data_IF_057796711626
#
_entry.id   IF_057796711626
#
_cell.length_a   1.000
_cell.length_b   1.000
_cell.length_c   1.000
_cell.angle_alpha   90.00
_cell.angle_beta   90.00
_cell.angle_gamma   90.00
#
_symmetry.space_group_name_H-M   'P 1'
#
loop_
_entity.id
_entity.type
_entity.pdbx_description
1 polymer ?
#
# COMPACT_ATOMS: atom_id res chain seq x y z
N UNK A 1 -8.63 10.69 8.22
CA UNK A 1 -7.74 10.34 7.24
C UNK A 1 -7.10 9.01 7.51
N UNK A 2 -6.01 8.52 8.69
CA UNK A 2 -5.19 7.06 8.33
C UNK A 2 -6.15 5.93 8.68
N UNK A 3 -6.92 6.20 9.74
CA UNK A 3 -7.64 5.27 10.39
C UNK A 3 -8.86 5.13 9.48
N UNK A 4 -9.01 5.87 8.47
CA UNK A 4 -10.14 5.17 7.78
C UNK A 4 -9.47 4.60 5.96
N UNK A 5 -8.45 4.94 5.58
CA UNK A 5 -7.87 4.67 4.63
C UNK A 5 -7.40 2.97 5.52
N UNK A 6 -7.09 2.64 6.49
CA UNK A 6 -7.07 1.13 7.18
C UNK A 6 -8.62 0.82 6.72
N UNK A 7 -9.60 1.14 7.56
CA UNK A 7 -10.64 0.83 7.20
C UNK A 7 -11.36 0.51 6.02
N UNK A 8 -11.37 1.30 5.08
CA UNK A 8 -11.12 1.00 3.73
C UNK A 8 -10.23 -0.55 3.13
N UNK A 9 -9.30 -0.59 3.70
CA UNK A 9 -8.31 -1.41 3.30
C UNK A 9 -9.15 -2.72 3.75
N UNK A 10 -9.28 -3.00 5.11
CA UNK A 10 -9.51 -4.15 5.58
C UNK A 10 -10.84 -4.83 5.66
N UNK A 11 -12.19 -3.72 5.47
CA UNK A 11 -13.18 -3.93 4.84
C UNK A 11 -13.45 -4.10 2.91
N UNK A 12 -12.61 -3.90 2.44
CA UNK A 12 -12.41 -4.49 1.56
C UNK A 12 -12.94 -5.95 0.47
N UNK A 13 -14.10 -6.04 -0.25
CA UNK A 13 -13.83 -7.62 -0.31
C UNK A 13 -13.00 -8.60 -0.69
N UNK A 14 -11.97 -7.85 -1.22
CA UNK A 14 -10.69 -8.94 -1.29
C UNK A 14 -9.43 -9.12 0.15
N UNK A 15 -10.12 -8.27 1.40
CA UNK A 15 -9.10 -8.30 2.32
C UNK A 15 -10.32 -9.14 3.66
N UNK A 16 -11.30 -8.33 3.48
CA UNK A 16 -12.08 -8.83 4.68
C UNK A 16 -12.81 -10.54 4.48
N UNK A 17 -12.60 -11.28 3.46
CA UNK A 17 -12.83 -12.85 3.84
C UNK A 17 -11.72 -13.94 4.14
N UNK A 18 -10.45 -13.00 4.08
CA UNK A 18 -9.13 -13.50 3.47
C UNK A 18 -8.78 -13.80 5.38
N UNK A 19 -7.56 -14.52 5.93
CA UNK A 19 -7.45 -14.98 6.67
C UNK A 19 -5.71 -14.54 6.85
N UNK A 20 -5.63 -13.38 6.06
CA UNK A 20 -4.32 -12.78 6.36
C UNK A 20 -3.77 -12.25 7.29
N UNK A 21 -2.41 -12.42 7.37
CA UNK A 21 -1.03 -11.75 8.72
C UNK A 21 -1.12 -10.66 8.01
N UNK A 22 -0.69 -9.90 7.37
CA UNK A 22 -0.34 -9.06 6.94
C UNK A 22 -0.91 -8.38 5.45
N UNK A 23 -1.01 -7.08 5.59
CA UNK A 23 -1.03 -6.74 3.76
C UNK A 23 0.40 -5.48 3.79
N UNK A 24 0.16 -5.41 2.35
CA UNK A 24 1.22 -4.07 1.87
C UNK A 24 0.26 -3.77 1.05
N UNK A 25 0.06 -2.43 1.10
CA UNK A 25 -0.28 -1.85 -0.62
C UNK A 25 0.73 -0.78 -0.87
N UNK A 26 0.41 -0.30 -1.99
CA UNK A 26 1.92 0.90 -2.51
C UNK A 26 0.31 1.33 -2.97
N UNK A 27 0.61 3.09 -2.93
CA UNK A 27 -0.34 4.10 -3.48
C UNK A 27 0.59 4.86 -4.63
N UNK A 28 0.52 4.76 -5.78
CA UNK A 28 1.35 5.54 -6.60
C UNK A 28 1.16 6.92 -7.13
N UNK A 29 1.68 7.72 -6.66
CA UNK A 29 1.35 9.25 -7.73
C UNK A 29 2.66 9.81 -8.79
N UNK A 30 3.50 9.28 -8.92
CA UNK A 30 4.61 9.51 -9.25
C UNK A 30 4.17 9.40 -11.24
N UNK A 31 4.87 10.56 -11.95
CA UNK A 31 4.98 11.01 -13.21
C UNK A 31 3.44 11.13 -13.87
N UNK A 32 2.31 11.83 -13.03
CA UNK A 32 1.42 12.17 -13.19
C UNK A 32 0.03 10.60 -13.08
N UNK A 33 0.95 9.79 -12.82
CA UNK A 33 0.08 8.09 -12.56
C UNK A 33 -0.93 8.17 -11.24
N UNK A 34 -2.01 7.81 -11.28
CA UNK A 34 -2.83 7.09 -10.28
C UNK A 34 -2.94 5.59 -9.86
N UNK A 35 -2.03 5.22 -9.21
CA UNK A 35 -2.21 3.58 -9.36
C UNK A 35 -1.70 2.83 -7.62
N UNK A 36 -2.43 1.89 -8.21
CA UNK A 36 -1.98 1.20 -6.84
C UNK A 36 -1.92 -0.71 -6.53
N UNK A 37 -1.06 -0.85 -6.14
CA UNK A 37 -0.37 -2.56 -6.31
C UNK A 37 -0.08 -3.08 -4.71
N UNK A 38 -0.64 -4.29 -4.47
CA UNK A 38 -0.17 -4.56 -3.26
C UNK A 38 -0.26 -5.82 -3.21
N UNK A 39 -0.11 -6.84 -2.11
CA UNK A 39 -0.46 -8.12 -1.98
C UNK A 39 -0.68 -8.18 -0.31
N UNK A 40 -1.41 -9.23 -0.07
CA UNK A 40 -1.77 -9.89 1.39
C UNK A 40 -1.30 -11.13 1.41
N UNK A 41 -0.25 -11.12 2.85
CA UNK A 41 0.24 -12.64 3.00
C UNK A 41 -0.26 -13.24 4.24
N UNK A 42 -0.08 -14.39 3.91
CA UNK A 42 -0.77 -15.62 5.07
C UNK A 42 -0.05 -16.28 5.97
N UNK A 43 -0.78 -16.77 6.75
CA UNK A 43 0.19 -17.48 8.17
C UNK A 43 0.99 -18.90 7.88
N UNK A 44 0.49 -19.03 6.31
CA UNK A 44 0.97 -20.72 6.14
C UNK A 44 2.36 -20.28 5.17
N UNK A 45 2.65 -18.42 4.47
CA UNK A 45 3.47 -18.05 3.90
C UNK A 45 3.59 -17.62 2.53
N UNK A 46 2.89 -18.42 2.34
CA UNK A 46 1.74 -17.41 0.77
C UNK A 46 1.25 -16.32 0.70
N UNK A 47 1.38 -16.02 -0.23
CA UNK A 47 1.15 -14.06 -0.75
C UNK A 47 0.26 -14.07 -1.43
N UNK A 48 -0.97 -13.71 -1.78
CA UNK A 48 -1.57 -13.10 -3.25
C UNK A 48 -1.90 -11.26 -3.87
N UNK A 49 -1.79 -11.28 -4.46
CA UNK A 49 -2.26 -10.11 -5.29
C UNK A 49 -3.58 -9.67 -4.74
N UNK A 50 -3.18 -8.26 -4.37
CA UNK A 50 -4.64 -7.91 -3.94
C UNK A 50 -4.44 -6.20 -3.78
N UNK A 51 -5.31 -5.72 -3.86
CA UNK A 51 -5.55 -4.14 -4.11
C UNK A 51 -6.93 -3.76 -3.25
N UNK A 52 -6.85 -2.82 -2.48
CA UNK A 52 -8.31 -2.12 -2.34
C UNK A 52 -8.74 -1.61 -3.46
N UNK A 53 -10.20 -0.97 -3.13
CA UNK A 53 -11.05 0.08 -3.87
C UNK A 53 -10.11 1.20 -4.55
N UNK A 54 -11.08 1.83 -5.54
CA UNK A 54 -10.97 3.35 -6.06
C UNK A 54 -10.86 4.52 -5.30
N UNK A 55 -11.92 3.72 -3.74
CA UNK A 55 -12.10 4.79 -2.89
C UNK A 55 -11.28 4.85 -1.61
N UNK A 56 -10.05 3.83 -1.56
CA UNK A 56 -9.41 3.74 -0.83
C UNK A 56 -8.25 4.59 -1.63
N UNK A 57 -7.84 4.43 -3.11
CA UNK A 57 -7.01 5.38 -3.33
C UNK A 57 -7.48 6.97 -3.71
N UNK A 58 -8.69 7.41 -3.90
CA UNK A 58 -8.89 8.58 -3.42
C UNK A 58 -8.55 8.91 -2.07
N UNK A 59 -8.72 8.65 -0.86
CA UNK A 59 -8.37 8.65 0.49
C UNK A 59 -6.93 8.93 0.72
N UNK A 60 -5.63 8.20 0.16
CA UNK A 60 -4.64 8.28 0.15
C UNK A 60 -4.36 9.89 -0.65
N UNK A 61 -5.16 9.71 -1.53
CA UNK A 61 -4.55 11.03 -2.63
C UNK A 61 -5.00 12.38 -1.98
N UNK A 62 -6.18 12.18 -0.87
CA UNK A 62 -6.89 13.46 0.25
C UNK A 62 -5.76 13.99 0.97
N UNK A 63 -5.13 12.75 1.92
CA UNK A 63 -3.99 12.61 2.58
C UNK A 63 -2.77 12.79 2.12
N UNK A 64 -2.55 12.90 0.51
CA UNK A 64 -1.06 13.58 0.12
C UNK A 64 -1.37 14.88 0.26
N UNK A 65 -2.79 15.48 -0.48
CA UNK A 65 -2.89 17.03 -0.53
C UNK A 65 -2.93 17.84 0.89
N UNK A 66 -3.61 16.93 1.59
CA UNK A 66 -3.59 17.67 2.79
C UNK A 66 -1.78 17.79 3.77
N UNK A 67 -1.49 16.79 3.15
CA UNK A 67 0.09 16.83 3.45
C UNK A 67 1.08 18.28 3.02
N UNK A 68 0.57 18.46 1.77
CA UNK A 68 0.94 18.69 0.62
C UNK A 68 0.86 20.79 0.89
N UNK A 69 -0.71 20.89 1.73
CA UNK A 69 -0.90 21.93 2.77
C UNK A 69 -0.19 22.33 3.47
N UNK A 70 0.12 20.83 4.06
CA UNK A 70 0.91 21.68 5.19
C UNK A 70 2.79 22.08 5.08
N UNK A 71 3.32 22.08 3.57
CA UNK A 71 4.09 22.58 3.28
C UNK A 71 4.70 21.45 3.22
N UNK A 72 4.41 20.58 3.04
CA UNK A 72 5.69 19.29 2.24
C UNK A 72 5.56 19.43 0.56
N UNK A 73 5.93 18.85 -0.19
CA UNK A 73 6.28 18.43 -1.74
C UNK A 73 5.60 17.66 -2.14
N UNK A 74 4.77 16.47 -1.72
CA UNK A 74 3.36 15.93 -2.20
C UNK A 74 4.80 14.23 -2.21
N UNK A 75 4.53 13.48 -1.38
CA UNK A 75 5.57 12.41 -2.32
C UNK A 75 4.53 11.56 -3.01
N UNK A 76 6.05 10.94 -3.77
CA UNK A 76 5.62 10.06 -5.39
C UNK A 76 5.22 8.89 -5.18
N UNK A 77 5.35 8.09 -3.90
CA UNK A 77 4.65 7.16 -3.93
C UNK A 77 4.39 6.78 -1.69
N UNK A 78 3.59 6.16 -1.50
CA UNK A 78 3.35 5.76 -0.07
C UNK A 78 3.13 3.89 0.07
N UNK A 79 4.06 3.36 0.72
CA UNK A 79 3.85 2.32 1.08
C UNK A 79 2.87 1.89 2.60
N UNK A 80 2.56 1.64 2.47
CA UNK A 80 1.12 0.94 3.71
C UNK A 80 0.93 -0.22 3.82
N UNK A 81 1.38 -0.92 5.32
CA UNK A 81 1.12 -2.01 5.95
C UNK A 81 0.04 -1.87 7.03
N UNK A 82 -0.66 -3.15 7.11
CA UNK A 82 -1.50 -3.48 7.99
C UNK A 82 -1.14 -4.60 8.68
N UNK A 83 -0.62 -4.82 9.63
CA UNK A 83 -0.73 -6.42 10.77
C UNK A 83 -1.29 -6.61 11.64
N UNK A 84 -1.72 -8.05 11.69
CA UNK A 84 -3.01 -8.72 12.92
C UNK A 84 -1.44 -9.14 13.66
N UNK A 85 -2.10 -9.55 15.19
CA UNK A 85 -3.11 -9.16 15.65
C UNK A 85 -4.00 -7.92 16.11
N UNK A 86 -3.33 -6.76 15.82
CA UNK A 86 -3.63 -5.43 17.05
C UNK A 86 -3.91 -4.43 15.36
N UNK A 87 -3.60 -5.24 14.03
CA UNK A 87 -4.03 -4.41 13.07
C UNK A 87 -2.97 -2.60 12.95
N UNK A 88 -1.82 -3.14 13.39
CA UNK A 88 -0.91 -1.88 13.62
C UNK A 88 -0.86 -1.45 11.67
N UNK A 89 -1.07 -0.18 11.35
CA UNK A 89 -1.18 0.69 10.14
C UNK A 89 0.49 1.56 10.61
N UNK A 90 1.20 1.04 9.79
CA UNK A 90 2.19 2.17 9.47
C UNK A 90 2.13 2.58 8.19
N UNK A 91 3.19 3.77 7.69
CA UNK A 91 2.72 4.22 6.28
C UNK A 91 4.18 4.93 5.95
N UNK A 92 4.58 4.59 5.09
CA UNK A 92 6.14 5.14 4.81
C UNK A 92 5.81 5.75 3.23
N UNK A 93 6.78 7.19 3.51
CA UNK A 93 6.29 8.05 2.41
C UNK A 93 7.78 7.92 1.59
N UNK A 94 7.49 8.35 0.36
CA UNK A 94 8.85 8.29 -0.84
C UNK A 94 8.64 9.43 -1.67
N UNK A 95 9.57 10.39 -1.44
CA UNK A 95 9.68 11.69 -2.10
C UNK A 95 10.61 11.45 -3.30
N UNK A 96 11.98 10.85 -3.36
CA UNK A 96 12.77 11.72 -4.10
C UNK A 96 13.04 10.37 -5.18
N UNK A 97 12.94 8.64 -4.75
CA UNK A 97 13.01 7.75 -5.90
C UNK A 97 11.68 7.35 -6.39
N UNK A 98 10.79 7.68 -7.40
CA UNK A 98 9.13 7.23 -8.14
C UNK A 98 9.02 6.17 -8.07
N UNK A 99 10.40 5.36 -8.36
CA UNK A 99 10.25 3.98 -8.88
C UNK A 99 10.74 2.91 -7.55
N UNK A 100 10.44 3.24 -6.21
CA UNK A 100 11.43 2.56 -5.18
C UNK A 100 10.00 1.63 -4.94
N UNK A 101 8.81 1.57 -4.95
CA UNK A 101 7.80 0.31 -5.09
C UNK A 101 7.16 0.04 -6.12
N UNK A 102 8.02 0.73 -7.66
CA UNK A 102 7.28 0.00 -8.92
C UNK A 102 7.73 -1.48 -9.06
N UNK A 103 7.14 -2.09 -9.74
CA UNK A 103 7.31 -3.33 -10.66
C UNK A 103 8.14 -2.64 -11.36
N UNK A 104 9.55 -3.35 -11.64
CA UNK A 104 9.94 -3.65 -12.73
C UNK A 104 9.73 -3.72 -14.27
N UNK A 105 10.51 -2.92 -14.82
CA UNK A 105 9.73 -3.22 -16.55
C UNK A 105 10.54 -4.42 -17.35
N UNK A 106 11.17 -5.22 -16.43
CA UNK A 106 11.59 -6.27 -16.46
C UNK A 106 11.16 -7.58 -15.48
N UNK A 107 10.09 -8.54 -16.02
CA UNK A 107 9.60 -9.05 -14.95
C UNK A 107 10.40 -9.73 -13.89
N UNK A 108 10.99 -9.17 -12.96
CA UNK A 108 11.57 -9.77 -12.04
C UNK A 108 9.87 -10.34 -11.32
N UNK A 109 10.55 -11.10 -10.60
CA UNK A 109 9.26 -12.09 -9.94
C UNK A 109 8.57 -11.41 -9.11
N UNK A 110 7.03 -12.02 -9.54
CA UNK A 110 5.99 -11.74 -8.45
C UNK A 110 6.60 -11.47 -6.98
N UNK A 111 7.47 -12.72 -6.75
CA UNK A 111 7.56 -12.97 -5.30
C UNK A 111 9.00 -12.07 -5.06
N UNK A 112 9.81 -11.18 -5.72
CA UNK A 112 10.64 -10.69 -5.51
C UNK A 112 10.02 -9.52 -4.73
N UNK A 113 9.12 -8.79 -6.03
CA UNK A 113 8.28 -7.56 -5.82
C UNK A 113 7.49 -7.71 -3.92
N UNK A 114 7.03 -8.80 -4.13
CA UNK A 114 6.12 -8.99 -2.77
C UNK A 114 6.94 -9.03 -1.66
N UNK A 115 8.31 -10.35 -1.57
CA UNK A 115 8.99 -10.10 -0.44
C UNK A 115 9.86 -8.29 -0.34
N UNK A 116 10.16 -7.72 -1.38
CA UNK A 116 9.91 -6.47 -1.73
C UNK A 116 9.61 -5.17 -0.40
N UNK A 117 8.22 -5.42 -0.92
CA UNK A 117 6.87 -4.97 0.13
C UNK A 117 6.23 -5.43 1.32
N UNK A 118 7.11 -6.66 1.87
CA UNK A 118 6.58 -7.00 2.96
C UNK A 118 7.07 -6.75 3.97
N UNK A 119 5.76 -6.20 4.71
CA UNK A 119 6.83 -6.22 6.55
C UNK A 119 7.73 -6.72 7.08
N UNK A 120 8.13 -6.01 7.87
CA UNK A 120 9.52 -7.02 8.90
C UNK A 120 9.00 -6.93 10.05
N UNK A 121 8.66 -8.32 10.71
CA UNK A 121 7.99 -8.86 11.90
C UNK A 121 9.08 -8.81 12.73
#
# INVERSE_FOLDING_TARGET
MIQEIGSLIINHNNYAKDQWRAIALVGDFSDGMEAMHGYAYFEDGEFASRIAGFDCLDKIQELREEMIKCGDKGWSQCLIHIVRPDLQITIRFEYENPKRWSPGKVALDMRDFAELLKPSF
#
